data_IF_012372276765
#
_entry.id   IF_012372276765
#
_cell.length_a   1.000
_cell.length_b   1.000
_cell.length_c   1.000
_cell.angle_alpha   90.00
_cell.angle_beta   90.00
_cell.angle_gamma   90.00
#
_symmetry.space_group_name_H-M   'P 1'
#
loop_
_entity.id
_entity.type
_entity.pdbx_description
1 polymer ?
#
# COMPACT_ATOMS: atom_id res chain seq x y z
N UNK A 1 1.27 24.49 -34.57
CA UNK A 1 1.17 24.33 -32.97
C UNK A 1 1.63 23.63 -32.42
N UNK A 2 2.90 23.89 -31.76
CA UNK A 2 3.66 22.90 -30.35
C UNK A 2 2.60 22.96 -29.54
N UNK A 3 2.71 21.78 -28.84
CA UNK A 3 2.00 21.41 -27.54
C UNK A 3 2.77 21.58 -26.33
N UNK A 4 2.84 22.39 -25.65
CA UNK A 4 3.59 22.27 -24.81
C UNK A 4 2.86 21.73 -23.51
N UNK A 5 3.36 20.30 -23.51
CA UNK A 5 3.06 19.10 -22.43
C UNK A 5 3.89 20.13 -21.67
N UNK A 6 2.91 20.82 -20.56
CA UNK A 6 3.32 21.11 -19.19
C UNK A 6 3.65 19.79 -18.22
N UNK A 7 4.55 19.80 -18.08
CA UNK A 7 4.94 18.63 -17.33
C UNK A 7 4.76 18.85 -16.24
N UNK A 8 3.63 18.74 -15.85
CA UNK A 8 3.72 18.61 -13.52
C UNK A 8 4.19 17.85 -13.24
N UNK A 9 5.25 18.71 -11.88
CA UNK A 9 6.33 18.38 -11.80
C UNK A 9 5.75 17.34 -10.21
N UNK A 10 5.63 15.87 -10.78
CA UNK A 10 5.20 14.71 -10.19
C UNK A 10 6.37 14.22 -9.14
N UNK A 11 5.81 14.20 -7.86
CA UNK A 11 6.72 13.69 -6.88
C UNK A 11 7.15 12.34 -7.41
N UNK A 12 8.20 12.57 -7.08
CA UNK A 12 9.01 10.73 -7.08
C UNK A 12 8.84 10.12 -6.06
N UNK A 13 8.58 8.86 -5.31
CA UNK A 13 8.71 8.54 -4.17
C UNK A 13 10.30 8.03 -4.01
N UNK A 14 10.46 8.25 -2.70
CA UNK A 14 11.67 7.42 -1.88
C UNK A 14 12.56 6.73 -2.29
N UNK A 15 11.76 5.27 -3.38
CA UNK A 15 12.54 4.26 -4.59
C UNK A 15 12.95 4.80 -5.57
N UNK A 16 12.14 6.02 -5.81
CA UNK A 16 12.73 6.23 -7.19
C UNK A 16 13.79 6.10 -7.67
N UNK A 17 15.13 7.15 -7.02
CA UNK A 17 16.73 6.54 -7.98
C UNK A 17 16.84 5.17 -8.10
N UNK A 18 16.59 4.31 -7.52
CA UNK A 18 16.47 2.42 -7.68
C UNK A 18 15.57 2.10 -8.74
N UNK A 19 13.99 2.43 -8.68
CA UNK A 19 13.01 2.84 -10.11
C UNK A 19 13.84 2.70 -11.31
N UNK A 20 14.48 4.20 -10.84
CA UNK A 20 14.86 4.57 -12.19
C UNK A 20 16.02 4.11 -13.09
N UNK A 21 16.70 3.37 -12.13
CA UNK A 21 18.16 2.62 -12.44
C UNK A 21 17.44 1.12 -13.50
N UNK A 22 16.62 0.35 -13.03
CA UNK A 22 16.15 -0.26 -13.52
C UNK A 22 15.34 -0.15 -14.35
N UNK A 23 14.65 1.11 -15.31
CA UNK A 23 13.99 1.07 -16.11
C UNK A 23 14.24 0.94 -17.22
N UNK A 24 13.82 0.16 -18.26
CA UNK A 24 14.23 0.24 -19.44
C UNK A 24 12.88 0.72 -20.34
N UNK A 25 11.81 0.02 -20.04
CA UNK A 25 10.67 1.08 -20.49
C UNK A 25 10.30 2.69 -21.03
N UNK A 26 10.47 2.97 -20.03
CA UNK A 26 10.06 4.77 -19.63
C UNK A 26 8.63 4.88 -19.59
N UNK A 27 7.73 4.08 -19.18
CA UNK A 27 6.43 3.64 -18.91
C UNK A 27 5.95 4.15 -17.61
N UNK A 28 5.51 5.41 -17.06
CA UNK A 28 5.22 6.01 -16.22
C UNK A 28 3.46 6.82 -15.95
N UNK A 29 3.06 6.46 -15.15
CA UNK A 29 1.66 6.85 -14.98
C UNK A 29 2.07 8.34 -13.62
N UNK A 30 0.63 8.74 -13.58
CA UNK A 30 0.33 9.29 -12.31
C UNK A 30 -0.22 8.21 -11.11
N UNK A 31 0.08 8.50 -9.89
CA UNK A 31 -0.87 7.68 -8.97
C UNK A 31 -0.65 8.62 -7.80
N UNK A 32 -1.71 9.01 -7.45
CA UNK A 32 -2.38 10.53 -6.33
C UNK A 32 -1.10 11.66 -6.48
N UNK A 33 -0.50 11.72 -7.45
CA UNK A 33 0.76 12.84 -7.98
C UNK A 33 2.03 12.10 -7.60
N UNK A 34 1.85 10.87 -7.03
CA UNK A 34 3.83 10.47 -7.45
C UNK A 34 3.66 9.95 -9.02
N UNK A 35 4.87 9.51 -9.60
CA UNK A 35 5.20 9.05 -10.22
C UNK A 35 5.96 7.38 -10.45
N UNK A 36 4.58 6.60 -11.04
CA UNK A 36 4.36 5.26 -10.51
C UNK A 36 5.09 4.86 -11.82
N UNK A 37 5.57 3.59 -12.13
CA UNK A 37 5.97 2.58 -12.86
C UNK A 37 5.13 1.49 -13.36
N UNK A 38 4.53 1.71 -15.02
CA UNK A 38 3.96 0.74 -15.45
C UNK A 38 4.61 -0.39 -15.50
N UNK A 39 6.24 -0.55 -15.61
CA UNK A 39 6.48 -1.78 -15.63
C UNK A 39 7.86 -1.21 -16.29
N UNK A 40 8.84 -2.02 -15.89
CA UNK A 40 10.72 -2.05 -15.66
C UNK A 40 11.19 -2.40 -17.08
N UNK A 41 10.76 -3.80 -17.51
CA UNK A 41 11.35 -4.48 -18.44
C UNK A 41 10.68 -4.96 -19.56
N UNK A 42 9.73 -6.16 -19.09
CA UNK A 42 8.85 -7.11 -19.55
C UNK A 42 7.84 -6.82 -18.09
N UNK A 43 6.86 -6.91 -18.70
CA UNK A 43 5.37 -7.07 -17.94
C UNK A 43 4.87 -8.76 -17.33
N UNK A 44 5.07 -9.60 -18.28
CA UNK A 44 5.14 -11.24 -18.30
C UNK A 44 6.71 -11.77 -16.97
N UNK A 45 7.86 -11.41 -17.37
CA UNK A 45 8.70 -11.38 -16.67
C UNK A 45 8.71 -11.12 -15.16
N UNK A 46 7.67 -9.73 -15.11
CA UNK A 46 7.53 -8.91 -13.36
C UNK A 46 6.49 -9.73 -13.23
N UNK A 47 5.33 -10.41 -14.01
CA UNK A 47 4.52 -11.10 -13.27
C UNK A 47 4.67 -12.41 -13.02
N UNK A 48 5.13 -12.96 -13.88
CA UNK A 48 5.67 -14.28 -13.05
C UNK A 48 7.06 -14.49 -12.35
N UNK A 49 7.66 -13.52 -12.24
CA UNK A 49 8.43 -13.06 -10.59
C UNK A 49 7.44 -13.33 -9.14
N UNK A 50 6.51 -12.71 -9.76
CA UNK A 50 5.60 -12.72 -8.21
C UNK A 50 4.81 -14.14 -8.68
N UNK A 51 4.41 -14.81 -9.27
CA UNK A 51 3.93 -16.24 -9.36
C UNK A 51 5.27 -17.34 -8.78
N UNK A 52 6.05 -17.42 -9.32
CA UNK A 52 7.22 -17.79 -8.92
C UNK A 52 8.84 -17.54 -8.38
N UNK A 53 8.85 -16.60 -7.96
CA UNK A 53 9.76 -16.05 -7.26
C UNK A 53 9.06 -14.68 -6.13
N UNK A 54 10.07 -13.81 -6.43
CA UNK A 54 9.46 -12.74 -5.98
C UNK A 54 9.58 -11.29 -6.75
N UNK A 55 8.39 -10.98 -6.36
CA UNK A 55 7.67 -9.66 -7.18
C UNK A 55 8.00 -8.19 -5.83
N UNK A 56 8.55 -7.06 -6.07
CA UNK A 56 8.41 -6.15 -5.60
C UNK A 56 7.81 -4.49 -6.53
N UNK A 57 6.73 -3.95 -5.27
CA UNK A 57 5.99 -3.01 -5.94
C UNK A 57 5.85 -1.83 -4.91
N UNK A 58 6.36 -0.55 -6.03
CA UNK A 58 6.33 0.40 -4.16
C UNK A 58 4.85 0.92 -4.73
N UNK A 59 4.60 0.94 -2.70
CA UNK A 59 3.42 1.52 -2.25
C UNK A 59 3.12 2.42 -1.28
N UNK A 60 4.14 3.32 -2.06
CA UNK A 60 4.62 4.62 -1.21
C UNK A 60 3.40 5.79 -1.68
N UNK A 61 2.56 5.90 -3.32
CA UNK A 61 1.96 6.54 -3.58
C UNK A 61 0.85 6.33 -2.62
N UNK A 62 0.44 5.37 -2.12
CA UNK A 62 -1.23 4.88 -1.64
C UNK A 62 -1.12 5.79 -0.24
N UNK A 63 -2.37 6.53 0.04
CA UNK A 63 -3.03 6.96 0.97
C UNK A 63 -3.04 6.28 2.55
N UNK A 64 -1.96 7.15 3.14
CA UNK A 64 -1.92 6.78 4.65
C UNK A 64 -2.64 7.75 5.85
N UNK A 65 -3.32 6.82 6.30
CA UNK A 65 -4.29 8.31 7.33
C UNK A 65 -4.16 7.49 8.80
N UNK A 66 -2.91 8.78 9.64
CA UNK A 66 -3.26 7.89 10.87
C UNK A 66 -4.43 8.80 11.94
N UNK A 67 -4.84 7.39 12.63
CA UNK A 67 -5.61 8.01 13.56
C UNK A 67 -5.75 7.98 15.16
N UNK A 68 -5.23 8.48 15.50
CA UNK A 68 -5.31 8.49 17.59
C UNK A 68 -6.45 9.36 18.37
N UNK A 69 -6.40 8.95 19.42
CA UNK A 69 -7.51 9.23 20.37
C UNK A 69 -8.44 8.63 20.86
N UNK A 70 -9.12 8.70 22.15
CA UNK A 70 -9.77 8.33 23.02
C UNK A 70 -10.88 7.33 22.45
N UNK A 71 -11.47 8.10 21.34
CA UNK A 71 -12.74 7.31 20.50
C UNK A 71 -11.45 7.17 19.34
N UNK A 72 -10.91 6.54 18.41
CA UNK A 72 -9.95 6.12 17.58
C UNK A 72 -11.09 4.86 17.19
N UNK A 73 -11.19 3.78 18.33
CA UNK A 73 -11.87 2.58 18.00
C UNK A 73 -13.32 2.98 17.58
N UNK A 74 -14.10 3.69 17.94
CA UNK A 74 -15.18 3.90 18.09
C UNK A 74 -15.51 4.52 16.87
N UNK A 75 -14.43 5.51 16.37
CA UNK A 75 -14.39 6.27 14.81
C UNK A 75 -13.96 5.04 13.49
N UNK A 76 -12.62 4.02 14.13
CA UNK A 76 -12.84 2.99 12.59
C UNK A 76 -14.28 2.52 12.35
N UNK A 77 -15.10 1.85 13.91
CA UNK A 77 -15.90 0.89 14.08
C UNK A 77 -17.10 1.46 12.97
N UNK A 78 -17.53 2.51 13.33
CA UNK A 78 -18.00 3.63 12.77
C UNK A 78 -17.89 3.88 11.54
N UNK A 79 -16.57 3.99 10.99
CA UNK A 79 -16.06 4.09 9.57
C UNK A 79 -16.65 3.02 8.38
N UNK A 80 -16.07 1.75 8.94
CA UNK A 80 -16.25 0.73 8.45
C UNK A 80 -17.12 -0.65 8.13
N UNK A 81 -17.09 -1.37 7.07
CA UNK A 81 -18.57 -2.35 7.28
C UNK A 81 -17.95 -3.38 8.33
N UNK A 82 -16.50 -3.44 8.84
CA UNK A 82 -16.24 -4.68 9.43
C UNK A 82 -16.19 -4.07 11.06
N UNK A 83 -16.66 -4.95 11.79
CA UNK A 83 -16.27 -5.14 13.25
C UNK A 83 -14.97 -5.14 14.00
N UNK A 84 -14.29 -3.13 13.94
CA UNK A 84 -13.59 -3.27 14.48
C UNK A 84 -12.71 -3.44 15.82
N UNK A 85 -14.03 -3.72 16.49
CA UNK A 85 -13.58 -3.93 18.22
C UNK A 85 -13.27 -5.60 18.00
N UNK A 86 -13.22 -6.29 17.13
CA UNK A 86 -12.70 -7.67 17.29
C UNK A 86 -11.16 -7.62 16.79
N UNK A 87 -10.68 -6.36 16.35
CA UNK A 87 -9.57 -6.57 15.77
C UNK A 87 -8.35 -6.01 16.50
N UNK A 88 -7.20 -6.51 16.78
CA UNK A 88 -6.75 -6.55 18.34
C UNK A 88 -5.35 -5.66 17.56
N UNK A 89 -4.43 -4.97 18.64
CA UNK A 89 -3.28 -4.88 18.15
C UNK A 89 -2.02 -5.50 17.94
N UNK A 90 -1.56 -5.41 16.21
CA UNK A 90 -0.79 -6.14 16.02
C UNK A 90 -1.21 -6.64 14.69
N UNK A 91 -2.47 -6.24 14.08
CA UNK A 91 -3.69 -6.84 13.19
C UNK A 91 -3.95 -6.01 12.42
N UNK A 92 -4.19 -6.25 11.19
CA UNK A 92 -4.68 -5.89 9.85
C UNK A 92 -6.11 -5.95 9.55
N UNK A 93 -7.21 -5.16 8.81
CA UNK A 93 -8.01 -5.55 8.61
C UNK A 93 -8.51 -5.16 6.80
N UNK A 94 -8.58 -5.73 6.05
CA UNK A 94 -9.07 -5.09 4.54
C UNK A 94 -10.75 -4.59 5.39
N UNK A 95 -11.17 -3.82 4.96
CA UNK A 95 -12.67 -3.00 5.15
C UNK A 95 -12.96 -2.52 3.85
N UNK A 96 -14.17 -2.38 3.84
CA UNK A 96 -14.80 -1.22 2.80
C UNK A 96 -15.90 0.04 3.76
N UNK A 97 -16.04 1.24 3.43
CA UNK A 97 -16.41 2.08 3.73
C UNK A 97 -17.70 2.48 2.61
N UNK A 98 -18.48 2.73 3.32
CA UNK A 98 -20.13 3.13 2.17
C UNK A 98 -20.70 4.39 3.01
N UNK A 99 -21.08 5.06 1.69
CA UNK A 99 -22.20 6.18 1.74
C UNK A 99 -23.34 5.80 2.94
N UNK A 100 -24.37 6.85 2.96
CA UNK A 100 -25.82 6.73 4.13
C UNK A 100 -26.72 5.65 3.31
N UNK A 101 -26.47 5.42 1.71
CA UNK A 101 -27.04 4.55 1.09
C UNK A 101 -26.84 3.53 1.48
N UNK A 102 -25.26 2.77 1.86
CA UNK A 102 -24.64 1.66 1.83
C UNK A 102 -23.89 1.79 0.22
N UNK A 103 -24.03 2.37 -0.94
CA UNK A 103 -22.78 2.59 -2.25
C UNK A 103 -21.85 2.57 -1.32
N UNK A 104 -20.39 1.92 -2.14
CA UNK A 104 -19.31 1.89 -1.72
C UNK A 104 -18.54 3.39 -2.20
N UNK A 105 -17.78 3.84 -1.31
CA UNK A 105 -17.01 4.76 -1.35
C UNK A 105 -15.66 4.33 -1.73
N UNK A 106 -15.54 3.40 -1.07
CA UNK A 106 -13.68 3.14 -1.33
C UNK A 106 -13.81 1.72 -0.79
N UNK A 107 -12.64 1.18 -0.62
CA UNK A 107 -12.30 -0.18 0.45
C UNK A 107 -10.28 0.36 0.98
N UNK A 108 -9.87 -0.85 1.81
CA UNK A 108 -8.93 -0.71 1.85
C UNK A 108 -8.24 -1.45 3.53
N UNK A 109 -7.12 -0.86 3.98
CA UNK A 109 -6.84 -1.61 5.12
C UNK A 109 -6.75 -0.90 6.10
N UNK A 110 -6.91 -1.54 7.41
CA UNK A 110 -7.39 -0.96 8.84
C UNK A 110 -5.92 -1.62 9.31
N UNK A 111 -4.88 -0.79 9.82
CA UNK A 111 -3.87 -1.05 10.61
C UNK A 111 -4.62 -1.17 11.80
N UNK A 112 -4.16 -2.00 12.89
CA UNK A 112 -4.39 -1.33 14.36
C UNK A 112 -3.22 -1.65 15.14
N UNK A 113 -2.21 -0.51 14.83
CA UNK A 113 -0.68 -0.01 15.42
C UNK A 113 -0.65 -1.07 16.38
N UNK A 114 -1.29 0.09 17.63
CA UNK A 114 -1.58 -0.15 19.29
C UNK A 114 -2.81 0.45 19.70
N UNK A 115 -3.00 0.28 20.81
CA UNK A 115 -4.29 1.11 22.10
C UNK A 115 -4.76 2.44 21.60
N UNK A 116 -5.28 2.45 20.71
CA UNK A 116 -5.60 3.99 20.60
C UNK A 116 -5.10 4.59 19.32
N UNK A 117 -4.71 3.82 18.32
CA UNK A 117 -4.16 3.98 17.40
C UNK A 117 -3.91 3.29 15.88
N UNK A 118 -4.58 3.90 14.87
CA UNK A 118 -4.87 3.31 13.89
C UNK A 118 -4.42 3.45 12.45
N UNK A 119 -3.77 2.94 11.51
CA UNK A 119 -3.67 3.87 9.99
C UNK A 119 -4.39 3.07 9.34
N UNK A 120 -4.88 3.71 8.72
CA UNK A 120 -6.19 3.65 7.27
C UNK A 120 -5.14 3.67 6.09
N UNK A 121 -5.03 2.95 5.08
CA UNK A 121 -4.42 2.77 3.91
C UNK A 121 -5.55 2.64 2.92
N UNK A 122 -5.62 3.79 1.87
CA UNK A 122 -6.48 3.20 0.52
C UNK A 122 -6.08 4.04 -0.51
N UNK A 123 -6.57 3.39 -2.41
CA UNK A 123 -6.35 3.90 -2.87
C UNK A 123 -6.33 5.24 -3.24
N UNK A 124 -7.48 5.75 -2.64
CA UNK A 124 -8.09 6.99 -2.86
C UNK A 124 -8.07 8.07 -1.89
N UNK A 125 -7.74 9.37 -1.62
CA UNK A 125 -7.87 10.94 -0.97
C UNK A 125 -9.28 10.74 -0.15
N UNK A 126 -9.50 10.34 1.01
CA UNK A 126 -11.00 10.58 1.61
C UNK A 126 -10.88 11.21 3.34
N UNK A 127 -9.64 12.42 3.30
CA UNK A 127 -9.71 13.23 4.02
C UNK A 127 -10.93 13.61 5.18
N UNK A 128 -11.86 14.28 4.02
CA UNK A 128 -13.17 15.28 3.76
C UNK A 128 -14.35 14.26 4.58
N UNK A 129 -14.32 12.78 3.67
CA UNK A 129 -15.27 11.62 4.19
C UNK A 129 -14.96 11.25 6.01
N UNK A 130 -13.31 11.32 6.11
CA UNK A 130 -13.18 11.22 7.65
C UNK A 130 -13.41 11.91 8.94
N UNK A 131 -12.82 13.19 7.97
CA UNK A 131 -13.35 14.52 9.04
C UNK A 131 -14.86 14.23 8.94
N UNK A 132 -15.44 14.21 7.96
CA UNK A 132 -17.55 13.78 8.41
C UNK A 132 -17.84 12.78 9.24
N UNK A 133 -16.95 11.60 9.08
CA UNK A 133 -17.65 10.65 9.73
C UNK A 133 -16.94 10.78 11.54
N UNK A 134 -15.85 11.45 11.60
CA UNK A 134 -15.55 11.78 13.14
C UNK A 134 -16.26 13.19 14.14
N UNK A 135 -17.11 13.75 13.49
CA UNK A 135 -18.11 14.79 13.89
C UNK A 135 -18.80 14.31 14.97
N UNK A 136 -18.09 14.52 16.56
CA UNK A 136 -18.73 14.25 17.84
C UNK A 136 -17.81 12.98 18.46
N UNK A 137 -16.87 13.22 18.05
CA UNK A 137 -15.48 11.90 18.55
C UNK A 137 -14.52 12.96 19.19
N UNK A 138 -13.91 12.63 20.10
CA UNK A 138 -12.28 12.81 20.34
C UNK A 138 -11.40 11.76 19.82
N UNK A 139 -11.08 12.10 18.08
CA UNK A 139 -10.02 11.84 17.59
C UNK A 139 -9.41 12.77 16.75
N UNK A 140 -7.93 12.90 16.69
CA UNK A 140 -7.18 13.44 15.43
C UNK A 140 -6.68 12.34 14.35
N UNK A 141 -7.16 12.77 13.31
CA UNK A 141 -6.62 12.35 11.95
C UNK A 141 -5.33 13.22 11.12
N UNK A 142 -4.82 12.54 10.78
CA UNK A 142 -3.62 12.87 9.80
C UNK A 142 -2.47 11.92 8.89
N UNK A 143 -2.90 12.74 7.85
CA UNK A 143 -2.38 12.32 6.50
C UNK A 143 -1.03 12.31 6.04
N UNK A 144 -0.06 10.79 6.85
CA UNK A 144 1.05 10.45 6.82
C UNK A 144 1.86 9.89 5.37
N UNK A 145 0.85 10.53 4.59
CA UNK A 145 1.38 9.33 3.17
C UNK A 145 2.39 9.82 2.98
N UNK A 146 3.22 10.74 2.74
CA UNK A 146 4.47 11.50 2.53
C UNK A 146 5.72 11.24 3.56
N UNK A 147 4.74 10.65 4.72
CA UNK A 147 6.09 10.44 6.18
C UNK A 147 6.30 8.83 5.79
N UNK A 148 5.80 8.26 5.54
CA UNK A 148 5.62 6.39 5.41
C UNK A 148 5.82 6.01 4.30
N UNK A 149 6.62 5.51 3.34
CA UNK A 149 6.76 4.95 2.32
C UNK A 149 7.21 3.27 2.09
N UNK A 150 6.57 2.65 1.49
CA UNK A 150 6.36 1.23 1.78
C UNK A 150 6.36 0.39 0.40
N UNK A 151 6.76 -1.24 0.11
CA UNK A 151 7.26 -1.43 -0.58
C UNK A 151 6.12 -3.21 -0.41
N UNK A 152 5.79 -3.42 -1.08
CA UNK A 152 5.20 -4.67 -1.05
C UNK A 152 5.60 -6.00 -2.07
N UNK A 153 6.32 -6.90 -0.89
CA UNK A 153 7.24 -8.20 -1.79
C UNK A 153 6.38 -9.29 -1.69
N UNK A 154 5.63 -9.92 -3.05
CA UNK A 154 4.96 -10.46 -2.91
C UNK A 154 5.70 -12.15 -3.89
N UNK A 155 5.17 -12.99 -3.87
CA UNK A 155 5.53 -14.19 -4.31
C UNK A 155 6.12 -15.50 -3.21
N UNK A 156 6.35 -16.73 -3.77
CA UNK A 156 6.42 -17.63 -3.15
C UNK A 156 7.58 -17.56 -2.41
N UNK A 157 8.78 -16.62 -3.03
CA UNK A 157 9.81 -16.82 -2.25
C UNK A 157 10.45 -15.82 -1.51
N UNK A 158 8.92 -14.68 -1.24
CA UNK A 158 9.10 -13.57 -0.45
C UNK A 158 9.66 -13.68 1.01
N UNK A 159 9.23 -14.95 1.78
CA UNK A 159 9.31 -15.44 2.81
C UNK A 159 11.04 -15.45 3.13
N UNK A 160 11.78 -16.32 2.13
CA UNK A 160 12.96 -16.12 1.93
C UNK A 160 14.08 -15.20 1.70
N UNK A 161 13.28 -14.16 0.81
CA UNK A 161 13.61 -12.99 0.96
C UNK A 161 13.99 -12.40 2.16
N UNK A 162 13.20 -12.17 2.80
CA UNK A 162 12.55 -11.51 4.18
C UNK A 162 14.19 -12.41 5.57
N UNK A 163 13.86 -13.68 5.31
CA UNK A 163 14.75 -14.38 6.46
C UNK A 163 16.12 -13.83 6.19
N UNK A 164 16.23 -13.94 4.67
CA UNK A 164 18.12 -13.94 4.17
C UNK A 164 18.23 -12.41 4.81
N UNK A 165 16.93 -11.40 4.70
CA UNK A 165 17.71 -10.19 4.56
C UNK A 165 17.82 -9.97 6.23
N UNK A 166 17.45 -10.94 7.25
CA UNK A 166 17.70 -10.86 8.53
C UNK A 166 16.56 -10.47 9.58
N UNK A 167 14.99 -10.62 9.34
CA UNK A 167 14.17 -10.33 9.94
C UNK A 167 13.64 -11.53 10.81
N UNK A 168 14.36 -11.73 11.45
CA UNK A 168 14.41 -12.86 12.42
C UNK A 168 13.15 -12.49 12.83
N UNK A 169 12.61 -13.91 13.08
CA UNK A 169 10.70 -14.14 13.42
C UNK A 169 10.03 -13.94 12.30
N UNK A 170 10.37 -13.43 11.20
CA UNK A 170 9.10 -13.40 10.02
C UNK A 170 8.27 -14.29 9.78
N UNK A 171 8.73 -15.82 10.25
CA UNK A 171 7.59 -16.93 9.92
C UNK A 171 6.82 -16.87 10.75
N UNK A 172 6.81 -16.41 11.64
CA UNK A 172 5.79 -16.09 12.82
C UNK A 172 4.79 -15.67 13.10
N UNK A 173 4.71 -14.57 11.84
CA UNK A 173 3.63 -13.58 11.36
C UNK A 173 2.90 -13.90 10.15
N UNK A 174 1.69 -14.11 11.06
CA UNK A 174 0.25 -14.36 10.53
C UNK A 174 -0.28 -14.28 9.39
N UNK A 175 -0.63 -14.41 8.50
CA UNK A 175 -1.81 -13.68 7.94
C UNK A 175 -2.67 -12.31 8.35
N UNK A 176 -2.89 -11.21 7.43
CA UNK A 176 -3.01 -10.42 7.89
C UNK A 176 -2.29 -9.76 9.78
N UNK A 177 -1.42 -10.05 9.89
CA UNK A 177 -0.59 -9.89 11.35
C UNK A 177 0.61 -8.64 10.92
N UNK A 178 0.66 -8.09 11.72
CA UNK A 178 1.98 -6.74 11.84
C UNK A 178 2.76 -7.17 13.10
N UNK A 179 3.88 -6.38 12.58
CA UNK A 179 5.09 -6.90 13.42
C UNK A 179 6.02 -5.69 13.25
N UNK A 180 7.11 -5.61 13.81
CA UNK A 180 8.23 -4.96 14.39
C UNK A 180 9.23 -5.20 14.34
N UNK A 181 10.30 -4.90 13.07
CA UNK A 181 11.67 -5.40 13.13
C UNK A 181 12.83 -4.83 13.17
N UNK A 182 13.65 -4.66 13.69
CA UNK A 182 15.13 -3.91 13.96
C UNK A 182 15.82 -3.93 12.23
N UNK A 183 16.20 -2.66 11.78
CA UNK A 183 16.38 -2.19 10.33
C UNK A 183 17.35 -1.36 10.64
N UNK A 184 18.80 -1.29 10.00
CA UNK A 184 19.60 -0.47 9.89
C UNK A 184 19.32 0.85 10.94
N UNK A 185 19.40 0.79 12.19
CA UNK A 185 19.32 1.73 13.78
C UNK A 185 18.07 2.25 13.48
N UNK A 186 16.91 1.82 12.72
CA UNK A 186 15.38 1.65 12.98
C UNK A 186 14.61 0.94 13.00
N UNK A 187 13.56 1.02 12.85
CA UNK A 187 12.16 0.14 12.81
C UNK A 187 11.28 -0.11 11.57
N UNK A 188 11.23 -1.31 10.72
CA UNK A 188 10.57 -1.93 10.00
C UNK A 188 9.78 -1.76 10.12
N UNK A 189 8.25 -1.37 10.10
CA UNK A 189 7.21 -2.49 10.12
C UNK A 189 6.84 -3.30 9.45
N UNK A 190 6.36 -4.29 9.35
CA UNK A 190 5.91 -5.64 8.20
C UNK A 190 4.61 -6.02 8.66
N UNK A 191 3.51 -6.01 7.73
CA UNK A 191 2.52 -6.63 8.04
C UNK A 191 2.46 -7.64 6.70
N UNK A 192 2.32 -9.07 7.03
CA UNK A 192 1.74 -10.18 5.82
C UNK A 192 0.21 -9.76 5.48
N UNK A 193 0.07 -8.81 4.35
CA UNK A 193 -0.65 -8.50 3.68
C UNK A 193 -0.31 -8.36 2.18
N UNK A 194 -1.09 -8.54 1.62
CA UNK A 194 -0.48 -8.53 -0.24
C UNK A 194 -2.28 -7.92 -1.12
N UNK A 195 -1.52 -7.79 -2.64
CA UNK A 195 -2.99 -7.47 -3.58
C UNK A 195 -2.48 -8.70 -4.88
N UNK A 196 -1.75 -9.45 -4.61
CA UNK A 196 -1.18 -10.90 -5.69
C UNK A 196 -2.15 -11.97 -5.31
N UNK A 197 -2.52 -12.48 -4.52
CA UNK A 197 -3.33 -13.34 -4.20
C UNK A 197 -2.08 -14.22 -3.79
N UNK A 198 -0.43 -14.03 -3.96
CA UNK A 198 0.34 -14.95 -3.72
C UNK A 198 0.79 -14.50 -1.95
N UNK A 199 1.50 -15.59 -1.48
CA UNK A 199 2.49 -15.08 -0.09
C UNK A 199 2.82 -14.05 -0.82
N UNK A 200 2.95 -12.74 0.35
CA UNK A 200 3.34 -11.64 0.48
C UNK A 200 3.63 -10.83 1.84
N UNK A 201 3.94 -9.92 1.85
CA UNK A 201 4.55 -8.86 3.08
C UNK A 201 4.48 -7.41 2.07
N UNK A 202 4.34 -6.64 3.14
CA UNK A 202 4.39 -5.14 2.67
C UNK A 202 5.27 -5.02 3.86
N UNK A 203 6.36 -4.19 3.78
CA UNK A 203 7.22 -3.11 4.53
C UNK A 203 7.35 -1.64 4.40
N UNK A 204 6.74 -1.24 5.39
CA UNK A 204 7.47 0.03 6.25
C UNK A 204 7.94 1.08 6.51
N UNK A 205 8.68 1.90 6.15
CA UNK A 205 9.66 2.90 7.07
C UNK A 205 9.16 4.02 6.61
N UNK A 206 10.52 4.99 6.87
CA UNK A 206 10.44 6.18 6.66
C UNK A 206 11.29 6.54 5.37
N UNK A 207 11.15 7.88 5.06
CA UNK A 207 11.31 8.05 3.11
C UNK A 207 13.24 7.89 3.28
N UNK A 208 14.03 8.56 4.25
CA UNK A 208 15.58 8.25 4.71
C UNK A 208 16.34 7.02 5.16
N UNK A 209 15.09 5.93 5.34
CA UNK A 209 15.52 4.19 5.30
C UNK A 209 15.28 3.94 4.06
N UNK A 210 14.25 4.36 2.87
CA UNK A 210 13.79 3.79 1.80
C UNK A 210 15.41 3.30 0.67
N UNK A 211 16.13 3.66 0.18
CA UNK A 211 17.26 3.28 -0.34
C UNK A 211 17.68 2.15 0.43
N UNK A 212 18.19 2.31 1.43
CA UNK A 212 19.03 1.18 2.43
C UNK A 212 18.04 -0.12 2.34
N UNK A 213 16.43 -0.01 2.66
CA UNK A 213 15.50 -0.77 2.35
C UNK A 213 15.54 -1.83 0.82
N UNK A 214 15.30 -0.87 0.20
CA UNK A 214 16.06 -1.28 -1.30
C UNK A 214 16.83 -2.04 -1.46
N UNK A 215 18.05 -1.51 -1.31
CA UNK A 215 19.78 -2.24 -1.68
C UNK A 215 19.45 -3.41 -0.73
N UNK A 216 19.01 -3.64 0.58
CA UNK A 216 18.97 -4.41 1.45
C UNK A 216 18.25 -5.86 0.79
N UNK A 217 16.83 -5.35 0.35
CA UNK A 217 15.93 -6.28 0.03
C UNK A 217 16.34 -6.92 -1.25
N UNK A 218 16.98 -6.14 -2.59
CA UNK A 218 17.39 -6.64 -3.70
C UNK A 218 18.41 -7.47 -3.48
N UNK A 219 19.61 -7.07 -2.66
CA UNK A 219 20.82 -7.61 -2.23
C UNK A 219 20.34 -9.39 -1.71
N UNK A 220 19.85 -9.50 -0.69
CA UNK A 220 19.21 -10.76 0.11
C UNK A 220 18.31 -11.60 -1.04
N UNK A 221 17.56 -11.03 -2.01
CA UNK A 221 16.82 -11.52 -2.96
C UNK A 221 17.30 -11.98 -4.39
N UNK A 222 18.69 -11.54 -4.61
CA UNK A 222 19.17 -12.19 -6.05
C UNK A 222 19.04 -13.11 -6.37
N UNK A 223 19.58 -14.54 -5.53
CA UNK A 223 19.49 -15.82 -5.34
C UNK A 223 17.94 -16.53 -5.42
N UNK A 224 16.99 -15.61 -4.95
CA UNK A 224 16.02 -15.84 -4.94
C UNK A 224 14.69 -15.40 -6.53
N UNK A 225 15.63 -15.05 -7.27
CA UNK A 225 14.78 -14.12 -8.48
C UNK A 225 13.79 -13.18 -7.93
N UNK A 226 14.74 -12.38 -7.36
CA UNK A 226 13.45 -10.93 -6.88
C UNK A 226 13.98 -10.03 -7.77
N UNK A 227 13.01 -9.54 -8.32
CA UNK A 227 12.62 -8.17 -9.44
C UNK A 227 11.44 -7.39 -9.38
N UNK A 228 12.02 -6.41 -9.44
CA UNK A 228 10.80 -5.02 -9.33
C UNK A 228 9.68 -5.38 -10.64
N UNK A 229 8.23 -4.79 -10.26
CA UNK A 229 7.38 -5.23 -10.90
C UNK A 229 6.20 -3.49 -10.93
N UNK A 230 5.94 -3.56 -12.25
CA UNK A 230 4.81 -2.46 -12.26
C UNK A 230 3.73 -2.59 -12.22
N UNK A 231 2.71 -1.90 -12.42
CA UNK A 231 1.51 -1.68 -12.46
C UNK A 231 0.74 -2.43 -13.15
N UNK A 232 0.65 -2.62 -14.47
CA UNK A 232 0.57 -3.83 -15.01
C UNK A 232 0.83 -5.07 -15.24
N UNK A 233 2.15 -5.43 -13.92
CA UNK A 233 1.97 -7.23 -13.56
C UNK A 233 1.06 -7.15 -12.37
N UNK A 234 1.30 -5.95 -12.05
CA UNK A 234 -0.02 -6.03 -10.25
C UNK A 234 -1.14 -6.35 -10.67
N UNK A 235 -1.83 -5.65 -11.71
CA UNK A 235 -2.98 -5.92 -12.61
C UNK A 235 -3.13 -7.08 -12.55
N UNK A 236 -2.71 -7.31 -13.75
CA UNK A 236 -2.85 -9.21 -13.85
C UNK A 236 -2.51 -9.88 -12.46
N UNK A 237 -1.94 -9.85 -11.62
CA UNK A 237 -2.05 -10.31 -10.27
C UNK A 237 -3.09 -10.52 -9.30
N UNK A 238 -4.00 -9.39 -9.63
CA UNK A 238 -4.73 -9.13 -8.68
C UNK A 238 -6.08 -9.17 -9.14
N UNK A 239 -6.01 -9.21 -10.49
CA UNK A 239 -7.50 -9.71 -11.35
C UNK A 239 -7.36 -10.97 -11.03
N UNK A 240 -5.82 -11.80 -10.95
CA UNK A 240 -6.81 -13.57 -11.14
C UNK A 240 -6.85 -13.97 -9.93
N UNK A 241 -6.65 -13.17 -9.09
CA UNK A 241 -6.23 -13.21 -7.48
C UNK A 241 -7.77 -12.69 -6.73
N UNK A 242 -8.87 -12.09 -8.04
CA UNK A 242 -10.20 -11.87 -7.75
C UNK A 242 -10.44 -10.36 -7.24
N UNK A 243 -9.72 -9.44 -6.48
CA UNK A 243 -9.63 -8.65 -6.28
C UNK A 243 -9.78 -7.15 -7.04
N UNK A 244 -10.77 -6.71 -6.30
CA UNK A 244 -11.34 -5.29 -6.81
C UNK A 244 -10.54 -4.18 -6.39
N UNK A 245 -11.10 -3.22 -7.35
CA UNK A 245 -10.26 -1.62 -7.59
C UNK A 245 -11.59 -0.62 -7.45
N UNK A 246 -11.13 0.24 -6.90
CA UNK A 246 -12.31 1.71 -7.12
C UNK A 246 -11.37 2.34 -8.36
N UNK A 247 -12.62 2.74 -9.12
CA UNK A 247 -12.57 3.55 -10.41
C UNK A 247 -12.22 2.59 -11.27
N UNK A 248 -11.93 1.59 -11.56
CA UNK A 248 -11.10 0.22 -12.26
C UNK A 248 -12.68 -0.51 -12.58
N UNK A 249 -12.81 -1.55 -11.47
CA UNK A 249 -13.77 -2.79 -11.66
C UNK A 249 -15.17 -1.97 -11.16
N UNK A 250 -15.29 -1.02 -10.26
CA UNK A 250 -16.01 -0.17 -10.04
C UNK A 250 -16.17 1.23 -9.89
N UNK A 251 -17.48 2.20 -10.19
CA UNK A 251 -17.30 3.29 -9.73
C UNK A 251 -17.87 3.56 -8.14
N UNK A 252 -17.00 4.39 -7.74
CA UNK A 252 -17.30 4.96 -6.43
C UNK A 252 -18.57 5.65 -5.68
N UNK A 253 -19.27 5.80 -4.82
CA UNK A 253 -20.66 6.63 -4.72
C UNK A 253 -20.33 7.74 -5.02
N UNK A 254 -18.78 8.70 -4.37
CA UNK A 254 -18.89 9.78 -4.95
C UNK A 254 -18.14 10.21 -6.14
N UNK A 255 -18.13 9.17 -6.85
CA UNK A 255 -17.99 9.83 -8.80
C UNK A 255 -18.95 9.60 -9.02
N UNK A 256 -20.01 8.57 -8.85
CA UNK A 256 -21.51 9.53 -9.21
C UNK A 256 -21.60 11.11 -9.19
N UNK A 257 -21.87 11.42 -7.79
CA UNK A 257 -22.27 12.78 -8.06
C UNK A 257 -21.40 13.90 -8.37
N UNK A 258 -20.17 13.75 -8.47
CA UNK A 258 -19.83 14.31 -9.78
C UNK A 258 -19.72 14.54 -11.14
N UNK A 259 -20.39 13.33 -11.50
CA UNK A 259 -20.84 13.29 -13.07
C UNK A 259 -22.11 13.82 -13.25
N UNK A 260 -22.82 14.38 -12.00
CA UNK A 260 -24.16 14.84 -12.03
C UNK A 260 -24.16 16.65 -11.99
N UNK A 261 -23.23 17.27 -11.60
CA UNK A 261 -22.95 18.64 -11.33
C UNK A 261 -21.91 18.77 -12.36
N UNK A 262 -22.05 18.02 -13.68
CA UNK A 262 -21.69 19.02 -15.11
C UNK A 262 -23.13 19.64 -16.16
#
# INVERSE_FOLDING_TARGET
MSVIEVQQDRRCSPFYPRQAELDRLNRWHEWKGYRSADGFYDTELEYFATRNSTGVFDLSPMTKYRVTGPDSLDFVDRLVTRNMQKIRPGRVAYAVWCDDEGQVIDDGTIFHLRKGEYRICSQERHMSWFQAAAIGLDVTIVDETDEICALAVQGPTSFSVLNAMGLDGIGELRPFGLATFDFADSELMVSRTGFTGDLGYELWTTPDKAIELWDALFAAGEIFGIRAMGTDALERARIEAGFIQAYVDFLPADATVRSLSL
#
